data_IF_731556624680
#
_entry.id   IF_731556624680
#
_cell.length_a   1.000
_cell.length_b   1.000
_cell.length_c   1.000
_cell.angle_alpha   90.00
_cell.angle_beta   90.00
_cell.angle_gamma   90.00
#
_symmetry.space_group_name_H-M   'P 1'
#
loop_
_entity.id
_entity.type
_entity.pdbx_description
1 polymer ?
#
# COMPACT_ATOMS: atom_id res chain seq x y z
N UNK A 1 -13.66 31.21 -11.55
CA UNK A 1 -13.33 29.90 -12.05
C UNK A 1 -12.81 28.80 -10.35
N UNK A 2 -13.30 27.96 -10.28
CA UNK A 2 -13.02 27.33 -9.18
C UNK A 2 -12.63 25.60 -9.98
N UNK A 3 -11.91 25.14 -10.53
CA UNK A 3 -11.33 24.42 -10.89
C UNK A 3 -11.08 23.29 -9.92
N UNK A 4 -10.67 24.05 -8.87
CA UNK A 4 -10.16 23.11 -7.25
C UNK A 4 -10.87 22.01 -6.66
N UNK A 5 -12.19 22.09 -6.96
CA UNK A 5 -13.33 20.88 -6.93
C UNK A 5 -12.90 19.45 -7.60
N UNK A 6 -12.42 20.21 -8.93
CA UNK A 6 -12.43 18.71 -9.74
C UNK A 6 -11.05 18.05 -9.69
N UNK A 7 -10.38 18.90 -8.25
CA UNK A 7 -8.83 17.97 -8.08
C UNK A 7 -8.80 17.06 -7.28
N UNK A 8 -9.57 16.98 -6.76
CA UNK A 8 -10.12 15.90 -5.40
C UNK A 8 -11.65 15.12 -6.10
N UNK A 9 -11.07 13.82 -6.36
CA UNK A 9 -12.09 12.97 -6.57
C UNK A 9 -12.88 12.19 -5.34
N UNK A 10 -13.93 11.39 -5.80
CA UNK A 10 -14.48 10.57 -4.21
C UNK A 10 -13.19 9.26 -4.44
N UNK A 11 -13.12 9.06 -5.38
CA UNK A 11 -12.44 7.63 -5.96
C UNK A 11 -10.66 8.25 -5.25
N UNK A 12 -10.13 7.44 -4.23
CA UNK A 12 -8.60 7.69 -3.55
C UNK A 12 -8.04 7.56 -5.27
N UNK A 13 -6.79 8.10 -5.22
CA UNK A 13 -5.54 8.29 -5.92
C UNK A 13 -4.17 8.14 -4.91
N UNK A 14 -3.28 7.40 -6.26
CA UNK A 14 -1.84 7.12 -4.83
C UNK A 14 -1.32 7.64 -6.21
N UNK A 15 0.59 8.14 -6.04
CA UNK A 15 1.48 8.48 -6.55
C UNK A 15 2.72 8.08 -5.78
N UNK A 16 3.63 8.59 -6.35
CA UNK A 16 4.91 8.60 -6.19
C UNK A 16 5.70 7.36 -5.81
N UNK A 17 5.42 6.32 -5.82
CA UNK A 17 5.36 4.65 -5.26
C UNK A 17 6.93 4.97 -5.30
N UNK A 18 7.79 4.53 -3.72
CA UNK A 18 9.09 4.15 -3.98
C UNK A 18 9.18 3.03 -2.93
N UNK A 19 10.87 2.59 -3.19
CA UNK A 19 10.88 1.68 -1.83
C UNK A 19 12.54 2.43 -1.70
N UNK A 20 12.57 2.30 0.06
CA UNK A 20 13.81 2.51 0.61
C UNK A 20 14.73 1.57 -0.27
N UNK A 21 14.59 0.55 -0.34
CA UNK A 21 15.76 -0.53 -0.76
C UNK A 21 14.89 -1.66 -1.95
N UNK A 22 16.02 -2.22 -3.02
CA UNK A 22 15.40 -3.11 -3.05
C UNK A 22 15.84 -4.86 -2.92
N UNK A 23 16.42 -5.44 -1.96
CA UNK A 23 16.98 -6.12 -1.28
C UNK A 23 16.02 -6.50 0.02
N UNK A 24 16.27 -7.32 0.12
CA UNK A 24 15.37 -7.87 1.33
C UNK A 24 15.66 -9.38 2.06
N UNK A 25 16.49 -9.50 2.97
CA UNK A 25 16.55 -10.74 3.57
C UNK A 25 15.22 -11.64 3.76
N UNK A 26 15.68 -12.71 3.35
CA UNK A 26 14.07 -13.31 3.80
C UNK A 26 13.85 -13.71 5.17
N UNK A 27 12.70 -14.46 5.52
CA UNK A 27 12.32 -14.90 6.88
C UNK A 27 13.80 -14.18 7.78
N UNK A 28 14.03 -13.04 7.66
CA UNK A 28 14.77 -11.93 8.62
C UNK A 28 13.69 -11.25 8.91
N UNK A 29 13.01 -10.88 10.26
CA UNK A 29 12.22 -9.73 11.18
C UNK A 29 12.61 -8.69 11.35
N UNK A 30 14.16 -8.70 11.37
CA UNK A 30 15.20 -7.47 11.78
C UNK A 30 15.53 -6.89 10.58
N UNK A 31 15.49 -7.36 9.06
CA UNK A 31 15.40 -6.57 8.03
C UNK A 31 13.95 -6.49 7.53
N UNK A 32 14.10 -4.93 6.99
CA UNK A 32 12.71 -4.52 6.49
C UNK A 32 13.21 -3.39 5.23
N UNK A 33 12.22 -3.25 4.60
CA UNK A 33 12.52 -2.31 3.27
C UNK A 33 10.64 -0.97 3.64
N UNK A 34 10.94 0.11 3.80
CA UNK A 34 10.10 1.19 3.37
C UNK A 34 9.24 0.86 2.16
N UNK A 35 7.75 1.35 1.99
CA UNK A 35 7.13 1.61 0.36
C UNK A 35 6.50 2.44 1.18
N UNK A 36 6.62 3.88 0.23
CA UNK A 36 5.71 5.27 0.52
C UNK A 36 5.68 5.50 -0.66
N UNK A 37 4.24 6.32 -0.56
CA UNK A 37 3.40 7.10 -1.79
C UNK A 37 2.46 8.20 -1.18
N UNK A 38 1.88 8.97 -2.16
CA UNK A 38 1.24 9.49 -1.96
C UNK A 38 -0.18 9.45 -1.66
N UNK A 39 -1.12 9.27 -1.08
CA UNK A 39 -2.72 9.59 -1.21
C UNK A 39 -3.33 10.20 -1.49
N UNK A 40 -4.50 10.68 -1.87
CA UNK A 40 -5.32 11.14 -1.86
C UNK A 40 -6.75 11.31 -1.99
N UNK A 41 -8.06 11.58 -1.09
CA UNK A 41 -9.57 11.38 -1.01
C UNK A 41 -10.37 11.80 -0.92
N UNK A 42 -10.97 12.57 -2.18
CA UNK A 42 -11.72 13.88 -2.21
C UNK A 42 -12.81 13.72 -1.38
N UNK A 43 -13.43 12.97 -0.65
CA UNK A 43 -13.84 12.96 0.21
C UNK A 43 -13.93 12.43 2.05
N UNK A 44 -12.80 12.42 2.07
CA UNK A 44 -11.72 12.16 3.14
C UNK A 44 -12.41 10.79 3.63
N UNK A 45 -12.81 9.99 2.96
CA UNK A 45 -13.25 8.62 4.11
C UNK A 45 -12.32 7.17 3.89
N UNK A 46 -10.97 7.67 4.08
CA UNK A 46 -9.69 6.70 4.11
C UNK A 46 -10.20 5.99 5.63
N UNK A 47 -9.69 4.90 5.74
CA UNK A 47 -9.91 3.98 7.23
C UNK A 47 -10.77 3.79 7.21
N UNK A 48 -10.82 2.19 6.52
CA UNK A 48 -12.14 1.28 6.45
C UNK A 48 -12.05 0.41 8.30
N UNK A 49 -13.05 0.38 8.42
CA UNK A 49 -13.67 -0.41 9.86
C UNK A 49 -12.94 -1.39 9.71
N UNK A 50 -11.87 -1.67 10.75
CA UNK A 50 -11.36 -2.98 10.84
C UNK A 50 -12.41 -4.40 10.99
N UNK A 51 -13.51 -3.89 11.54
CA UNK A 51 -14.27 -5.11 11.37
C UNK A 51 -15.08 -5.52 10.44
N UNK A 52 -14.63 -4.88 9.22
CA UNK A 52 -15.49 -5.04 8.01
C UNK A 52 -15.07 -6.31 7.34
N UNK A 53 -13.87 -6.56 7.47
CA UNK A 53 -13.12 -7.67 6.65
C UNK A 53 -12.71 -7.02 5.39
N UNK A 54 -12.51 -5.97 4.85
CA UNK A 54 -11.33 -4.89 4.31
C UNK A 54 -10.39 -4.34 4.60
N UNK A 55 -9.74 -3.89 4.09
CA UNK A 55 -8.47 -2.97 4.40
C UNK A 55 -8.17 -1.87 3.08
N UNK A 56 -7.08 -1.22 4.14
CA UNK A 56 -6.98 0.00 3.43
C UNK A 56 -6.26 0.13 1.90
N UNK A 57 -4.83 -0.65 2.33
CA UNK A 57 -3.75 -0.99 1.81
C UNK A 57 -3.63 -2.04 0.97
N UNK A 58 -3.81 -2.66 -0.08
CA UNK A 58 -3.53 -3.79 -1.01
C UNK A 58 -2.26 -3.68 -1.63
N UNK A 59 -1.06 -4.97 -1.60
CA UNK A 59 -0.33 -4.68 -2.13
C UNK A 59 -0.27 -6.32 -2.09
N UNK A 60 -0.36 -7.14 -3.47
CA UNK A 60 -0.09 -7.72 -4.05
C UNK A 60 1.08 -8.45 -5.19
N UNK A 61 1.90 -9.42 -4.90
CA UNK A 61 3.11 -9.64 -5.35
C UNK A 61 2.58 -10.63 -6.55
N UNK A 62 4.15 -9.80 -7.10
CA UNK A 62 3.80 -10.93 -8.78
C UNK A 62 4.09 -12.49 -8.85
N UNK A 63 4.53 -12.59 -7.92
CA UNK A 63 4.27 -14.81 -8.13
C UNK A 63 2.97 -15.25 -7.35
N UNK A 64 2.25 -14.32 -7.14
CA UNK A 64 0.49 -14.78 -6.60
C UNK A 64 0.35 -15.54 -5.54
N UNK A 65 1.62 -15.32 -4.22
CA UNK A 65 1.79 -16.69 -3.38
C UNK A 65 1.91 -15.98 -2.11
N UNK A 66 1.69 -14.52 -2.09
CA UNK A 66 1.89 -13.89 -0.89
C UNK A 66 0.58 -12.76 -1.04
N UNK A 67 -0.19 -12.15 -0.33
CA UNK A 67 -0.76 -11.06 -0.50
C UNK A 67 -0.89 -10.40 1.08
N UNK A 68 -0.56 -9.10 0.70
CA UNK A 68 -0.16 -7.99 1.71
C UNK A 68 -1.39 -7.33 2.20
N UNK A 69 -1.63 -7.10 3.35
CA UNK A 69 -2.89 -6.01 3.53
C UNK A 69 -2.64 -5.63 4.87
N UNK A 70 -2.75 -3.84 4.58
CA UNK A 70 -2.38 -2.95 5.69
C UNK A 70 -3.79 -2.37 5.97
N UNK A 71 -4.03 -1.70 7.49
CA UNK A 71 -4.55 -0.93 7.66
C UNK A 71 -3.95 1.09 7.83
N UNK A 72 -4.67 1.81 7.32
CA UNK A 72 -4.32 3.26 8.12
C UNK A 72 -3.92 3.29 9.20
N UNK A 73 -3.54 4.35 9.98
CA UNK A 73 -3.65 4.83 11.07
C UNK A 73 -4.78 4.91 11.04
N UNK A 74 -5.39 5.22 12.74
CA UNK A 74 -6.63 5.34 13.02
C UNK A 74 -6.98 6.87 12.78
N UNK A 75 -7.67 7.26 11.53
CA UNK A 75 -8.28 8.79 11.78
C UNK A 75 -9.59 8.98 12.16
N UNK A 76 -9.17 10.13 12.92
CA UNK A 76 -10.27 10.42 13.89
C UNK A 76 -11.34 11.42 13.19
N UNK A 77 -12.60 11.21 13.52
CA UNK A 77 -13.06 12.04 12.84
C UNK A 77 -13.30 13.91 12.62
N UNK A 78 -12.11 14.22 13.28
CA UNK A 78 -12.06 15.70 13.25
C UNK A 78 -10.88 16.06 12.06
N UNK A 79 -11.03 15.37 11.23
CA UNK A 79 -9.88 15.55 10.06
C UNK A 79 -10.05 16.93 9.47
N UNK A 80 -8.96 17.70 9.93
CA UNK A 80 -9.28 18.93 9.08
C UNK A 80 -9.44 19.05 7.21
N UNK A 81 -10.34 19.75 7.08
CA UNK A 81 -10.79 19.65 5.77
C UNK A 81 -11.83 18.61 5.18
N UNK A 82 -12.55 17.71 6.06
CA UNK A 82 -13.78 17.33 5.78
C UNK A 82 -14.60 18.19 4.83
N UNK A 83 -15.11 17.45 3.51
CA UNK A 83 -15.81 17.82 2.47
C UNK A 83 -14.45 18.52 1.28
N UNK A 84 -12.99 18.82 1.43
CA UNK A 84 -12.06 19.47 1.01
C UNK A 84 -11.00 18.05 0.70
N UNK A 85 -11.41 16.66 1.14
CA UNK A 85 -10.44 15.74 0.82
C UNK A 85 -8.91 15.61 1.89
N UNK A 86 -8.51 14.56 1.75
CA UNK A 86 -7.22 13.77 2.62
C UNK A 86 -6.12 14.10 1.47
N UNK A 87 -5.02 14.25 2.05
CA UNK A 87 -3.38 13.69 1.25
C UNK A 87 -2.49 13.61 2.16
N UNK A 88 -1.70 12.92 1.75
CA UNK A 88 -0.89 12.82 3.03
C UNK A 88 0.45 11.53 2.05
N UNK A 89 1.46 11.52 3.16
CA UNK A 89 2.34 10.42 2.68
C UNK A 89 2.24 9.22 3.37
N UNK A 90 2.02 8.23 3.01
CA UNK A 90 1.98 6.88 3.50
C UNK A 90 3.10 6.24 3.25
N UNK A 91 3.60 5.87 4.48
CA UNK A 91 4.66 4.82 4.81
C UNK A 91 4.07 3.28 5.57
N UNK A 92 4.69 2.43 4.90
CA UNK A 92 4.31 1.07 5.14
C UNK A 92 6.09 -0.08 5.07
N UNK A 93 6.13 -0.67 6.52
CA UNK A 93 7.25 -0.92 6.60
C UNK A 93 7.01 -2.50 6.17
N UNK A 94 7.66 -3.51 5.66
CA UNK A 94 7.22 -4.70 5.53
C UNK A 94 8.97 -5.59 5.87
N UNK A 95 8.56 -6.38 6.33
CA UNK A 95 9.96 -7.17 7.02
C UNK A 95 9.94 -8.36 6.29
N UNK A 96 11.32 -9.15 6.19
CA UNK A 96 12.02 -10.48 5.58
C UNK A 96 10.65 -11.62 6.00
N UNK A 97 10.16 -11.25 7.05
CA UNK A 97 9.24 -11.87 7.47
C UNK A 97 7.83 -11.99 6.61
N UNK A 98 7.17 -11.04 6.20
CA UNK A 98 6.43 -11.06 5.38
C UNK A 98 6.53 -11.26 3.95
N UNK A 99 7.42 -11.49 3.41
CA UNK A 99 7.93 -11.92 1.80
C UNK A 99 8.84 -12.91 1.73
N UNK A 100 8.54 -14.11 1.61
CA UNK A 100 9.40 -15.37 1.85
C UNK A 100 9.77 -15.84 0.05
N UNK A 101 10.96 -16.01 0.34
CA UNK A 101 11.53 -16.28 -1.13
C UNK A 101 10.42 -18.38 -1.49
N UNK A 102 10.16 -18.34 -2.82
CA UNK A 102 9.22 -19.63 -3.39
C UNK A 102 10.11 -20.76 -3.28
N UNK A 103 9.82 -21.69 -2.52
CA UNK A 103 10.76 -22.85 -2.62
C UNK A 103 9.67 -24.19 -3.10
N UNK A 104 8.75 -23.84 -3.29
CA UNK A 104 7.54 -24.91 -3.50
C UNK A 104 7.66 -25.78 -4.76
N UNK A 105 8.71 -25.02 -6.04
CA UNK A 105 8.86 -25.92 -6.79
C UNK A 105 10.21 -26.73 -6.76
N UNK A 106 10.75 -26.16 -6.76
CA UNK A 106 12.45 -26.55 -6.26
C UNK A 106 13.22 -25.36 -5.50
N UNK A 107 13.89 -26.45 -4.64
CA UNK A 107 14.83 -25.49 -3.24
C UNK A 107 15.52 -24.36 -4.25
N UNK A 108 15.13 -23.06 -4.10
CA UNK A 108 16.04 -21.79 -3.66
C UNK A 108 16.58 -20.88 -2.95
N UNK A 109 17.91 -20.57 -3.19
CA UNK A 109 18.61 -19.38 -1.74
C UNK A 109 18.01 -18.00 -2.62
N UNK A 110 17.21 -17.68 -3.36
CA UNK A 110 17.27 -16.31 -4.25
C UNK A 110 15.52 -16.07 -4.41
N UNK A 111 15.15 -14.80 -4.65
CA UNK A 111 13.72 -14.94 -5.80
C UNK A 111 13.42 -13.44 -5.79
N UNK A 112 12.96 -13.09 -6.76
CA UNK A 112 12.61 -11.59 -7.52
C UNK A 112 10.80 -11.79 -7.38
N UNK A 113 10.37 -10.48 -6.86
CA UNK A 113 9.32 -10.00 -7.18
C UNK A 113 9.44 -8.60 -7.52
N UNK A 114 7.75 -8.46 -7.87
CA UNK A 114 6.91 -7.12 -7.78
C UNK A 114 6.08 -6.68 -7.02
N UNK A 115 5.75 -5.48 -6.27
CA UNK A 115 4.27 -5.33 -5.85
C UNK A 115 3.35 -4.43 -6.46
N UNK A 116 2.55 -4.94 -6.52
CA UNK A 116 1.36 -4.03 -7.25
C UNK A 116 0.48 -3.62 -5.94
N UNK A 117 0.33 -1.75 -5.73
CA UNK A 117 -0.18 -1.26 -4.52
C UNK A 117 -1.64 -0.58 -5.41
N UNK A 118 -2.02 -1.14 -4.13
CA UNK A 118 -3.59 0.07 -4.53
C UNK A 118 -4.21 0.75 -3.08
N UNK A 119 -5.43 1.44 -2.68
CA UNK A 119 -5.53 1.93 -1.41
C UNK A 119 -6.76 1.56 -1.99
N UNK A 120 -8.01 1.14 -1.13
CA UNK A 120 -9.40 1.31 -0.81
C UNK A 120 -9.99 1.77 -0.03
N UNK A 121 -10.87 3.01 -0.39
CA UNK A 121 -11.77 4.02 0.77
C UNK A 121 -12.88 3.01 1.74
N UNK A 122 -13.65 3.76 2.44
CA UNK A 122 -15.06 2.98 3.61
C UNK A 122 -15.91 3.10 2.51
N UNK A 123 -16.12 3.86 1.30
CA UNK A 123 -17.32 3.42 0.24
C UNK A 123 -16.63 2.64 -0.52
N UNK A 124 -15.89 1.90 -0.48
CA UNK A 124 -14.96 0.34 -1.39
C UNK A 124 -14.51 1.40 -2.50
N UNK A 125 -14.65 2.07 -3.42
CA UNK A 125 -13.51 2.38 -4.16
C UNK A 125 -12.04 2.13 -3.99
N UNK A 126 -11.85 1.88 -5.59
CA UNK A 126 -10.61 1.37 -5.79
C UNK A 126 -9.92 2.53 -6.39
N UNK A 127 -8.94 2.72 -5.68
CA UNK A 127 -7.32 3.86 -6.34
C UNK A 127 -7.25 3.35 -7.62
N UNK A 128 -6.05 4.08 -8.54
CA UNK A 128 -4.99 3.52 -9.17
C UNK A 128 -4.66 2.67 -9.11
N UNK A 129 -3.36 1.99 -9.59
CA UNK A 129 -2.41 0.98 -9.41
C UNK A 129 -1.49 1.26 -9.70
N UNK A 130 -0.22 0.79 -9.07
CA UNK A 130 0.96 1.12 -8.88
C UNK A 130 1.65 -0.07 -8.69
N UNK A 131 3.10 0.20 -9.24
CA UNK A 131 3.90 -1.13 -9.69
C UNK A 131 5.28 -0.51 -8.68
N UNK A 132 5.43 -1.38 -7.90
CA UNK A 132 6.77 -1.31 -7.44
C UNK A 132 8.24 -1.66 -8.45
N UNK A 133 9.36 -1.13 -8.06
CA UNK A 133 10.18 -1.50 -8.68
C UNK A 133 10.95 -3.38 -8.48
N UNK A 134 11.75 -3.76 -9.08
CA UNK A 134 11.59 -5.12 -8.36
C UNK A 134 12.30 -5.15 -6.91
N UNK A 135 12.15 -6.30 -6.13
CA UNK A 135 12.63 -6.51 -4.38
C UNK A 135 12.80 -8.11 -5.19
N UNK A 136 14.26 -7.94 -4.50
CA UNK A 136 15.28 -8.93 -4.86
C UNK A 136 15.06 -9.81 -3.10
N UNK A 137 14.73 -10.90 -2.80
CA UNK A 137 14.71 -11.77 -2.03
C UNK A 137 16.16 -12.72 -1.97
N UNK A 138 16.69 -12.57 -0.56
CA UNK A 138 18.01 -13.37 -0.22
C UNK A 138 17.83 -14.41 0.71
#
# INVERSE_FOLDING_TARGET
YSCKKALYSTIPTIEQLKLSKQTLKSNDPKDSLLISFYVYDGDADLGVDRNSGSYDIYMDESRTIQNLRFYFPEINGAIPGAGKGIEGLCNVYITGKQLKIDSTVFPKSADTLYLKVYVVDKAGHKSNTLFTNPIYLK
#
